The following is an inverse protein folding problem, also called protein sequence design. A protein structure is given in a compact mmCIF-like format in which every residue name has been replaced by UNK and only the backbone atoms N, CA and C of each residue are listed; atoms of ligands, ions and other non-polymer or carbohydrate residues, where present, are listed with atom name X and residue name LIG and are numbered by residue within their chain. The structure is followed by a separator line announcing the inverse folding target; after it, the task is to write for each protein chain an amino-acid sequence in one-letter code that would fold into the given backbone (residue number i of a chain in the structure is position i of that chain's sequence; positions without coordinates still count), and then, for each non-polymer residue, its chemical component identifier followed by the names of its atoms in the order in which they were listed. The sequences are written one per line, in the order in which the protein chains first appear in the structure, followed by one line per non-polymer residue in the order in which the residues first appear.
data_IF_672328896049
#
_entry.id   IF_672328896049
#
_cell.length_a   1.000
_cell.length_b   1.000
_cell.length_c   1.000
_cell.angle_alpha   90.00
_cell.angle_beta   90.00
_cell.angle_gamma   90.00
#
_symmetry.space_group_name_H-M   'P 1'
#
loop_
_entity.id
_entity.type
_entity.pdbx_description
1 polymer ?
#
# COMPACT_ATOMS: atom_id res chain seq x y z
N UNK A 1 17.46 -18.84 -4.87
CA UNK A 1 16.00 -19.11 -4.91
C UNK A 1 16.63 -20.51 -5.79
N UNK A 2 16.12 -22.35 -5.07
CA UNK A 2 15.98 -23.40 -5.83
C UNK A 2 15.80 -22.71 -7.30
N UNK A 3 16.29 -22.97 -8.55
CA UNK A 3 15.79 -23.61 -9.93
C UNK A 3 14.62 -24.41 -9.53
N UNK A 4 13.30 -24.03 -10.09
CA UNK A 4 12.62 -25.08 -9.90
C UNK A 4 11.42 -24.96 -9.54
N UNK A 5 11.12 -24.47 -8.35
CA UNK A 5 9.74 -23.59 -7.28
C UNK A 5 8.75 -23.27 -8.28
N UNK A 6 7.66 -24.12 -8.05
CA UNK A 6 6.77 -23.93 -8.38
C UNK A 6 5.43 -24.36 -7.16
N UNK A 7 4.76 -23.13 -7.06
CA UNK A 7 3.80 -23.18 -5.60
C UNK A 7 2.86 -23.95 -5.91
N UNK A 8 2.12 -25.09 -4.93
CA UNK A 8 1.21 -25.80 -4.90
C UNK A 8 -0.35 -25.01 -5.37
N UNK A 9 -0.64 -25.07 -6.51
CA UNK A 9 -1.75 -24.64 -6.17
C UNK A 9 -3.15 -25.24 -6.87
N UNK A 10 -3.11 -26.66 -5.67
CA UNK A 10 -4.27 -27.86 -5.60
C UNK A 10 -5.45 -26.97 -4.92
N UNK A 11 -6.51 -27.61 -5.34
CA UNK A 11 -7.77 -27.28 -4.31
C UNK A 11 -7.78 -27.90 -2.48
N UNK A 12 -6.34 -28.60 -2.15
CA UNK A 12 -6.08 -29.03 -0.97
C UNK A 12 -5.01 -27.89 -0.69
N UNK A 13 -4.28 -27.63 -1.32
CA UNK A 13 -3.35 -26.68 -0.80
C UNK A 13 -4.34 -24.94 -0.56
N UNK A 14 -5.44 -24.62 -1.37
CA UNK A 14 -5.75 -23.70 -1.15
C UNK A 14 -6.86 -23.55 -0.12
N UNK A 15 -7.79 -24.46 0.18
CA UNK A 15 -8.16 -25.59 1.45
C UNK A 15 -7.05 -25.18 2.95
N UNK A 16 -6.18 -25.27 2.85
CA UNK A 16 -5.28 -25.29 3.90
C UNK A 16 -4.79 -23.87 4.14
N UNK A 17 -4.22 -23.35 3.30
CA UNK A 17 -3.82 -21.83 3.40
C UNK A 17 -5.42 -20.81 4.00
N UNK A 18 -6.45 -21.02 3.05
CA UNK A 18 -7.55 -20.70 3.86
C UNK A 18 -7.74 -20.77 5.59
N UNK A 19 -7.58 -21.94 5.89
CA UNK A 19 -7.84 -22.66 7.42
C UNK A 19 -6.52 -21.36 7.89
N UNK A 20 -5.73 -21.94 7.65
CA UNK A 20 -4.14 -21.22 8.39
C UNK A 20 -4.44 -19.68 8.08
N UNK A 21 -4.83 -19.01 7.44
CA UNK A 21 -5.31 -17.55 7.26
C UNK A 21 -6.30 -17.45 8.19
N UNK A 22 -7.54 -18.27 8.56
CA UNK A 22 -8.34 -18.05 9.46
C UNK A 22 -7.84 -17.97 11.30
N UNK A 23 -6.98 -19.02 11.23
CA UNK A 23 -6.80 -19.54 12.83
C UNK A 23 -5.43 -18.73 12.64
N UNK A 24 -4.92 -17.74 11.66
CA UNK A 24 -4.16 -17.02 12.20
C UNK A 24 -5.07 -15.43 12.68
N UNK A 25 -5.69 -15.47 11.63
CA UNK A 25 -6.97 -14.20 11.56
C UNK A 25 -7.27 -13.82 13.58
N UNK A 26 -7.88 -14.94 14.35
CA UNK A 26 -8.56 -15.34 14.98
C UNK A 26 -7.58 -15.46 16.11
N UNK A 27 -6.27 -15.88 16.27
CA UNK A 27 -5.31 -15.72 17.14
C UNK A 27 -4.46 -14.30 17.43
N UNK A 28 -4.76 -13.86 16.48
CA UNK A 28 -4.02 -12.60 16.44
C UNK A 28 -5.48 -11.50 17.27
N UNK A 29 -6.33 -11.74 17.27
CA UNK A 29 -7.65 -10.79 17.66
C UNK A 29 -8.57 -11.94 18.58
N UNK A 30 -8.30 -11.89 19.81
CA UNK A 30 -8.85 -12.69 20.93
C UNK A 30 -10.42 -12.08 20.96
N UNK A 31 -11.32 -12.66 21.43
CA UNK A 31 -12.65 -12.43 21.93
C UNK A 31 -12.51 -11.09 22.99
N UNK A 32 -13.70 -10.28 22.43
CA UNK A 32 -13.45 -8.59 22.64
C UNK A 32 -12.50 -7.83 21.89
N UNK A 33 -11.29 -8.12 21.41
CA UNK A 33 -10.71 -7.43 20.40
C UNK A 33 -11.18 -7.01 19.32
N UNK A 34 -11.42 -5.75 18.70
CA UNK A 34 -11.67 -5.14 17.44
C UNK A 34 -10.98 -5.07 16.59
N UNK A 35 -11.59 -5.81 15.23
CA UNK A 35 -10.15 -5.16 13.82
C UNK A 35 -11.01 -3.50 13.61
N UNK A 36 -9.82 -2.81 13.76
CA UNK A 36 -10.00 -1.83 13.45
C UNK A 36 -11.14 -1.09 12.40
N UNK A 37 -10.50 -1.79 10.99
CA UNK A 37 -10.86 -1.75 9.64
C UNK A 37 -12.38 -2.48 9.94
N UNK A 38 -12.83 -2.86 10.56
CA UNK A 38 -14.21 -4.06 10.31
C UNK A 38 -15.35 -3.00 10.93
N UNK A 39 -14.43 -2.57 12.28
CA UNK A 39 -15.31 -2.53 13.51
C UNK A 39 -16.31 -3.53 14.07
N UNK A 40 -15.58 -5.07 14.03
CA UNK A 40 -15.94 -5.57 14.92
C UNK A 40 -15.21 -6.65 14.75
N UNK A 41 -15.45 -7.66 15.82
CA UNK A 41 -14.61 -8.45 16.47
C UNK A 41 -14.25 -9.90 15.33
N UNK A 42 -13.52 -10.52 14.70
CA UNK A 42 -13.31 -11.40 13.61
C UNK A 42 -14.73 -12.57 13.70
N UNK A 43 -14.37 -12.78 15.17
CA UNK A 43 -15.71 -13.91 15.50
C UNK A 43 -17.27 -13.48 15.12
N UNK A 44 -17.30 -12.47 15.06
CA UNK A 44 -18.84 -11.81 14.25
C UNK A 44 -18.79 -11.44 13.09
N UNK A 45 -18.10 -11.61 12.33
CA UNK A 45 -18.23 -10.84 11.04
C UNK A 45 -19.02 -12.25 10.46
N UNK A 46 -19.92 -11.82 9.50
CA UNK A 46 -20.69 -13.08 8.92
C UNK A 46 -20.20 -13.31 7.61
N UNK A 47 -19.65 -14.57 7.08
CA UNK A 47 -19.46 -14.89 5.82
C UNK A 47 -18.02 -14.89 6.09
N UNK A 48 -17.19 -14.54 7.26
CA UNK A 48 -15.62 -14.64 7.26
C UNK A 48 -14.75 -15.25 6.37
N UNK A 49 -15.08 -16.54 6.45
CA UNK A 49 -14.49 -18.30 6.16
C UNK A 49 -15.00 -17.97 4.26
N UNK A 50 -15.66 -17.94 3.92
CA UNK A 50 -16.21 -17.62 2.69
C UNK A 50 -15.31 -16.23 1.98
N UNK A 51 -15.69 -15.15 2.75
CA UNK A 51 -14.59 -14.30 2.62
C UNK A 51 -13.06 -14.77 1.99
N UNK A 52 -12.29 -14.96 2.94
CA UNK A 52 -11.47 -15.69 3.33
C UNK A 52 -10.87 -16.52 1.92
N UNK A 53 -11.67 -17.38 2.19
CA UNK A 53 -11.51 -18.59 0.84
C UNK A 53 -11.49 -17.75 -0.21
N UNK A 54 -12.56 -16.76 -0.66
CA UNK A 54 -12.32 -16.50 -1.91
C UNK A 54 -11.54 -15.26 -2.74
N UNK A 55 -10.77 -14.84 -0.99
CA UNK A 55 -9.55 -14.28 -1.59
C UNK A 55 -8.65 -14.90 -1.91
N UNK A 56 -8.04 -16.18 -1.14
CA UNK A 56 -6.95 -17.08 -1.37
C UNK A 56 -7.25 -17.65 -2.86
N UNK A 57 -8.38 -17.99 -2.91
CA UNK A 57 -8.84 -18.18 -4.67
C UNK A 57 -8.20 -17.48 -5.67
N UNK A 58 -8.49 -16.00 -5.00
CA UNK A 58 -8.05 -14.86 -6.45
C UNK A 58 -6.71 -14.88 -6.17
N UNK A 59 -5.84 -15.22 -4.87
CA UNK A 59 -4.46 -14.86 -5.04
C UNK A 59 -4.05 -16.21 -5.78
N UNK A 60 -4.81 -17.60 -5.64
CA UNK A 60 -4.22 -18.70 -6.43
C UNK A 60 -4.41 -18.71 -7.78
N UNK A 61 -5.27 -17.91 -8.47
CA UNK A 61 -5.78 -17.79 -9.73
C UNK A 61 -5.35 -16.49 -10.08
N UNK A 62 -4.36 -15.47 -9.63
CA UNK A 62 -3.09 -14.78 -9.89
C UNK A 62 -2.26 -15.11 -10.44
N UNK A 63 -1.46 -16.25 -9.41
CA UNK A 63 -0.22 -16.80 -9.25
C UNK A 63 -0.33 -17.81 -10.59
N UNK A 64 -1.29 -18.36 -10.49
CA UNK A 64 -1.64 -19.29 -12.08
C UNK A 64 -1.39 -18.75 -13.20
N UNK A 65 -1.82 -17.30 -13.25
CA UNK A 65 -1.88 -16.25 -14.55
C UNK A 65 0.29 -16.35 -14.98
N UNK A 66 0.33 -15.78 -13.53
CA UNK A 66 2.27 -15.38 -13.26
C UNK A 66 3.13 -16.87 -13.37
N UNK A 67 2.69 -17.66 -13.48
CA UNK A 67 3.79 -18.72 -13.27
C UNK A 67 4.49 -19.00 -14.68
N UNK A 68 4.23 -18.70 -15.80
CA UNK A 68 5.17 -18.55 -16.86
C UNK A 68 6.58 -17.18 -16.56
N UNK A 69 5.91 -15.77 -15.65
CA UNK A 69 6.57 -14.74 -16.09
C UNK A 69 7.83 -14.89 -14.78
N UNK A 70 7.04 -15.20 -13.60
CA UNK A 70 7.69 -15.33 -12.08
C UNK A 70 7.28 -15.58 -10.69
N UNK A 71 7.66 -16.98 -10.20
CA UNK A 71 6.92 -17.99 -9.18
C UNK A 71 6.70 -16.70 -8.33
N UNK A 72 5.45 -16.73 -7.50
CA UNK A 72 5.40 -16.04 -6.44
C UNK A 72 4.86 -16.87 -5.29
N UNK A 73 4.97 -16.44 -4.46
CA UNK A 73 4.86 -17.83 -2.89
C UNK A 73 3.25 -17.22 -2.40
N UNK A 74 2.37 -17.95 -2.57
CA UNK A 74 0.94 -17.96 -2.45
C UNK A 74 0.94 -16.59 -0.77
N UNK A 75 1.71 -17.54 0.00
CA UNK A 75 1.55 -16.97 1.91
C UNK A 75 1.81 -15.64 1.69
N UNK A 76 2.87 -15.28 1.35
CA UNK A 76 3.58 -13.80 0.93
C UNK A 76 2.78 -12.66 0.91
N UNK A 77 1.38 -12.95 -0.48
CA UNK A 77 0.41 -12.64 -0.58
C UNK A 77 -0.86 -12.35 0.05
N UNK A 78 -0.63 -13.64 0.60
CA UNK A 78 -2.01 -13.36 1.69
C UNK A 78 -1.33 -12.52 3.30
N UNK A 79 0.11 -12.64 3.41
CA UNK A 79 0.54 -11.93 4.52
C UNK A 79 0.75 -10.96 4.38
N UNK A 80 0.63 -9.82 2.78
CA UNK A 80 0.21 -9.06 2.66
C UNK A 80 -1.20 -7.95 3.02
N UNK A 81 -1.66 -9.13 2.16
CA UNK A 81 -3.44 -8.43 2.10
C UNK A 81 -3.79 -8.75 4.04
N UNK A 82 -3.03 -9.48 4.53
CA UNK A 82 -3.90 -9.26 5.97
C UNK A 82 -2.99 -7.87 6.88
N UNK A 83 -1.40 -7.45 6.44
CA UNK A 83 -0.93 -6.29 6.65
C UNK A 83 -1.89 -5.08 6.03
N UNK A 84 -2.19 -5.25 5.01
CA UNK A 84 -3.25 -3.85 4.65
C UNK A 84 -4.08 -3.52 5.26
N UNK A 85 -5.23 -4.29 4.89
CA UNK A 85 -6.65 -4.32 5.70
C UNK A 85 -7.08 -5.02 6.20
N UNK A 86 -6.15 -5.75 7.10
CA UNK A 86 -7.17 -7.34 7.48
C UNK A 86 -7.99 -7.77 7.17
N UNK A 87 -8.18 -7.92 5.70
CA UNK A 87 -8.79 -8.33 4.53
C UNK A 87 -10.05 -7.69 4.44
N UNK A 88 -10.22 -6.08 4.81
CA UNK A 88 -11.71 -5.62 4.88
C UNK A 88 -11.78 -5.07 3.09
N UNK A 89 -12.89 -4.95 2.76
CA UNK A 89 -12.93 -4.79 1.46
C UNK A 89 -13.35 -3.65 1.40
N UNK A 90 -14.05 -2.90 2.37
CA UNK A 90 -14.40 -1.61 2.35
C UNK A 90 -13.43 -0.52 3.23
N UNK A 91 -12.10 -1.13 3.08
CA UNK A 91 -10.95 -0.26 4.02
C UNK A 91 -10.33 0.62 2.96
N UNK A 92 -10.57 2.11 3.68
CA UNK A 92 -9.97 3.71 3.04
C UNK A 92 -8.93 4.29 3.78
N UNK A 93 -8.05 4.21 3.72
CA UNK A 93 -6.65 4.84 3.96
C UNK A 93 -7.28 6.34 4.11
N UNK A 94 -6.12 6.63 4.78
CA UNK A 94 -6.24 8.19 4.35
C UNK A 94 -5.75 8.94 3.38
N UNK A 95 -4.76 8.53 2.72
CA UNK A 95 -4.47 8.69 1.65
C UNK A 95 -4.71 8.25 0.45
N UNK A 96 -5.98 7.90 0.37
CA UNK A 96 -7.39 7.31 -0.27
C UNK A 96 -6.99 5.98 -1.45
N UNK A 97 -6.16 4.58 -0.86
CA UNK A 97 -6.00 3.24 -0.78
C UNK A 97 -7.47 2.78 -0.51
N UNK A 98 -7.57 1.56 -1.02
CA UNK A 98 -9.13 1.13 -0.82
C UNK A 98 -9.02 -0.93 -1.12
N UNK A 99 -9.84 -1.44 -0.08
CA UNK A 99 -10.25 -2.16 -0.65
C UNK A 99 -8.83 -3.14 0.31
N UNK A 100 -9.17 -5.14 0.22
CA UNK A 100 -8.67 -5.87 0.69
C UNK A 100 -6.77 -5.82 0.58
N UNK A 101 -6.76 -5.09 -0.93
CA UNK A 101 -5.37 -5.03 -1.23
C UNK A 101 -4.87 -3.35 -1.12
N UNK A 102 -5.17 -2.35 -1.03
CA UNK A 102 -5.12 -0.96 -0.75
C UNK A 102 -4.45 -0.35 -2.09
N UNK A 103 -5.15 -0.45 -3.17
CA UNK A 103 -4.25 -0.09 -3.94
C UNK A 103 -5.21 1.28 -4.09
N UNK A 104 -4.05 2.06 -3.97
CA UNK A 104 -4.05 3.62 -4.71
C UNK A 104 -4.36 4.27 -5.74
N UNK A 105 -5.12 5.06 -6.09
CA UNK A 105 -5.94 5.37 -7.18
C UNK A 105 -5.13 5.45 -8.25
N UNK A 106 -3.78 6.32 -8.31
CA UNK A 106 -3.07 5.82 -9.86
C UNK A 106 -2.81 4.75 -10.38
N UNK A 107 -1.89 3.52 -9.30
CA UNK A 107 -1.71 2.50 -9.26
C UNK A 107 -2.86 1.53 -9.82
N UNK A 108 -4.23 1.58 -8.92
CA UNK A 108 -5.54 0.66 -9.50
C UNK A 108 -5.53 0.78 -10.62
N UNK A 109 -5.77 2.15 -11.62
CA UNK A 109 -5.60 2.44 -12.62
C UNK A 109 -5.12 1.69 -13.73
N UNK A 110 -3.46 1.28 -12.80
CA UNK A 110 -2.19 0.47 -13.46
C UNK A 110 -2.63 -0.78 -13.65
N UNK A 111 -3.61 -1.41 -13.46
CA UNK A 111 -3.67 -2.85 -12.92
C UNK A 111 -5.88 -2.89 -13.43
N UNK A 112 -5.95 -2.09 -14.21
CA UNK A 112 -7.75 -2.64 -14.56
C UNK A 112 -8.25 -2.26 -13.28
N UNK A 113 -8.10 -1.84 -12.26
CA UNK A 113 -9.06 -1.93 -11.14
C UNK A 113 -9.31 -0.04 -11.38
N UNK A 114 -10.41 0.41 -11.93
CA UNK A 114 -11.29 1.28 -12.15
C UNK A 114 -12.02 1.88 -10.56
N UNK A 115 -11.51 2.99 -9.99
CA UNK A 115 -11.76 3.35 -8.90
C UNK A 115 -13.28 4.29 -9.07
N UNK A 116 -13.92 4.01 -7.87
CA UNK A 116 -15.27 4.29 -7.71
C UNK A 116 -15.78 5.47 -8.50
N UNK A 117 -15.28 6.62 -8.90
CA UNK A 117 -14.84 7.67 -9.79
C UNK A 117 -13.82 8.15 -9.99
N UNK A 118 -13.28 8.86 -10.82
CA UNK A 118 -13.00 9.64 -11.29
C UNK A 118 -14.07 10.45 -11.02
N UNK A 119 -14.02 11.07 -9.94
CA UNK A 119 -15.37 11.68 -9.21
C UNK A 119 -15.18 12.99 -9.56
N UNK A 120 -15.44 14.20 -9.51
CA UNK A 120 -15.01 15.38 -9.41
C UNK A 120 -14.30 15.67 -8.18
N UNK A 121 -14.50 15.24 -7.22
CA UNK A 121 -13.58 15.24 -5.77
C UNK A 121 -11.88 14.36 -6.44
N UNK A 122 -11.85 13.53 -6.86
CA UNK A 122 -10.28 12.57 -7.11
C UNK A 122 -9.66 13.69 -7.99
N UNK A 123 -10.32 14.27 -9.28
CA UNK A 123 -10.11 15.00 -10.27
C UNK A 123 -9.66 16.42 -9.86
N UNK A 124 -10.08 16.87 -8.99
CA UNK A 124 -10.09 17.92 -7.87
C UNK A 124 -9.08 17.70 -7.19
N UNK A 125 -8.64 16.80 -6.36
CA UNK A 125 -7.50 16.99 -5.73
C UNK A 125 -6.58 16.74 -6.36
N UNK A 126 -6.44 15.72 -7.43
CA UNK A 126 -5.38 15.42 -8.44
C UNK A 126 -4.88 16.49 -9.25
N UNK A 127 -5.54 17.33 -9.72
CA UNK A 127 -5.23 18.79 -10.41
C UNK A 127 -4.34 19.44 -9.48
N UNK A 128 -5.24 20.04 -7.90
CA UNK A 128 -4.73 20.88 -6.82
C UNK A 128 -3.29 20.05 -6.75
N UNK A 129 -3.09 19.01 -6.13
CA UNK A 129 -1.89 18.17 -5.77
C UNK A 129 -0.83 18.42 -7.52
N UNK A 130 -0.91 18.37 -8.08
CA UNK A 130 -0.24 18.67 -9.45
C UNK A 130 0.39 20.37 -9.35
N UNK A 131 -0.73 21.13 -9.53
CA UNK A 131 -0.15 22.45 -9.49
C UNK A 131 0.04 22.67 -7.92
N UNK A 132 -0.23 22.20 -6.72
CA UNK A 132 0.33 23.48 -5.58
C UNK A 132 1.60 22.56 -5.28
N UNK A 133 2.12 21.41 -5.57
CA UNK A 133 3.39 20.44 -5.79
C UNK A 133 4.30 21.70 -6.43
N UNK A 134 3.81 21.99 -8.08
CA UNK A 134 4.94 22.48 -8.87
C UNK A 134 4.94 23.88 -8.08
N UNK A 135 4.46 24.50 -7.38
CA UNK A 135 4.54 26.04 -7.24
C UNK A 135 5.27 25.51 -5.72
N UNK A 136 4.82 24.81 -5.00
CA UNK A 136 6.61 24.72 -3.76
C UNK A 136 7.56 24.07 -4.12
N UNK A 137 7.70 23.52 -5.13
CA UNK A 137 9.00 22.87 -5.78
C UNK A 137 9.99 24.78 -6.15
N UNK A 138 9.25 24.93 -7.22
CA UNK A 138 9.39 26.58 -7.64
C UNK A 138 10.08 27.55 -6.68
N UNK A 139 9.21 27.74 -5.17
CA UNK A 139 9.07 28.70 -4.39
C UNK A 139 10.99 28.11 -3.94
N UNK A 140 10.66 26.43 -3.12
CA UNK A 140 12.05 26.05 -2.80
C UNK A 140 13.14 26.20 -3.21
N UNK A 141 12.84 26.19 -4.87
CA UNK A 141 14.61 26.15 -5.77
C UNK A 141 14.80 28.01 -5.70
N UNK A 142 13.53 28.39 -5.46
CA UNK A 142 13.75 30.33 -5.76
C UNK A 142 14.40 30.50 -4.18
N UNK A 143 14.00 30.00 -2.85
CA UNK A 143 14.58 30.41 -1.65
C UNK A 143 15.89 29.61 -1.86
N UNK A 144 16.26 28.69 -2.21
CA UNK A 144 17.60 27.86 -2.35
C UNK A 144 18.91 28.73 -2.35
N UNK A 145 18.51 29.10 -4.06
CA UNK A 145 19.33 29.90 -5.13
C UNK A 145 19.49 31.54 -4.09
N UNK A 146 18.44 32.11 -3.80
CA UNK A 146 18.74 33.59 -3.48
C UNK A 146 19.21 33.45 -1.71
N UNK A 147 19.36 32.43 -1.21
CA UNK A 147 20.29 32.24 0.03
C UNK A 147 21.52 31.29 -0.07
N UNK A 148 21.68 31.04 -1.45
CA UNK A 148 22.90 30.32 -1.97
C UNK A 148 23.12 28.84 -1.15
N UNK A 149 21.87 27.84 -0.33
CA UNK A 149 21.94 26.97 0.34
C UNK A 149 21.95 25.61 -0.24
N UNK A 150 21.90 24.36 -0.32
CA UNK A 150 22.50 23.61 -0.96
C UNK A 150 21.12 22.44 -1.05
N UNK A 151 20.73 22.13 0.12
CA UNK A 151 19.31 21.47 0.15
C UNK A 151 18.24 22.14 0.98
N UNK A 152 16.96 22.10 0.63
CA UNK A 152 15.95 22.61 1.61
C UNK A 152 15.61 21.27 2.46
N UNK A 153 15.89 21.71 3.54
CA UNK A 153 15.99 20.53 4.52
C UNK A 153 16.05 21.51 6.43
N UNK A 154 15.28 21.44 7.23
CA UNK A 154 15.59 22.52 8.48
C UNK A 154 16.89 22.63 9.23
N UNK A 155 17.29 21.51 9.19
CA UNK A 155 19.16 21.62 9.68
C UNK A 155 19.66 22.40 8.73
N UNK A 156 20.03 22.25 7.12
CA UNK A 156 20.52 23.01 6.20
C UNK A 156 20.48 24.51 6.89
N UNK A 157 19.48 25.25 6.81
CA UNK A 157 18.78 26.44 6.56
C UNK A 157 18.88 27.18 8.40
N UNK A 158 18.91 25.74 9.52
CA UNK A 158 19.53 26.57 10.49
C UNK A 158 20.97 26.50 10.49
N UNK A 159 21.50 25.77 9.94
CA UNK A 159 23.28 26.01 9.87
C UNK A 159 23.62 27.10 9.19
N UNK A 160 23.05 27.03 8.09
CA UNK A 160 23.27 28.39 7.37
C UNK A 160 23.07 29.63 7.90
N UNK A 161 22.14 29.69 8.18
CA UNK A 161 21.40 31.15 8.96
C UNK A 161 22.23 31.06 10.61
N UNK A 162 23.09 30.10 11.42
CA UNK A 162 24.21 30.41 12.48
C UNK A 162 25.64 30.78 11.67
N UNK A 163 25.92 30.37 10.77
CA UNK A 163 27.13 30.40 9.99
C UNK A 163 26.80 32.02 9.44
N UNK A 164 26.06 32.29 9.07
CA UNK A 164 25.88 33.89 8.20
C UNK A 164 25.69 34.95 8.84
N UNK A 165 24.66 34.48 9.93
CA UNK A 165 24.17 35.63 10.64
C UNK A 165 22.80 35.98 9.84
N UNK A 166 21.98 35.24 9.39
CA UNK A 166 20.87 35.55 8.30
C UNK A 166 19.87 34.90 8.25
N UNK A 167 19.07 35.68 9.99
CA UNK A 167 18.24 35.31 10.56
C UNK A 167 16.89 34.84 9.34
N UNK A 168 16.75 35.79 8.66
CA UNK A 168 16.02 36.44 7.49
C UNK A 168 15.30 35.03 6.81
N UNK A 169 16.48 33.94 6.36
CA UNK A 169 16.62 32.65 5.85
C UNK A 169 15.49 32.18 6.55
N UNK A 170 15.78 31.89 8.23
CA UNK A 170 14.94 30.67 8.51
C UNK A 170 13.05 31.66 8.72
N UNK A 171 12.77 33.28 8.48
CA UNK A 171 11.61 33.07 8.60
C UNK A 171 11.02 33.29 7.10
N UNK A 172 11.88 33.13 6.26
CA UNK A 172 11.44 32.76 4.88
C UNK A 172 11.16 31.38 4.90
N UNK A 173 11.90 30.48 5.68
CA UNK A 173 11.74 29.02 5.50
C UNK A 173 10.35 28.55 5.88
N UNK A 174 10.52 29.13 7.37
CA UNK A 174 9.34 28.84 8.26
C UNK A 174 7.90 29.17 7.26
N UNK A 175 8.11 30.03 6.55
CA UNK A 175 6.94 30.39 5.49
C UNK A 175 6.23 29.46 4.76
N UNK A 176 7.33 29.06 3.92
CA UNK A 176 7.28 28.01 2.88
C UNK A 176 7.03 26.66 3.76
N UNK A 177 7.40 26.30 4.77
CA UNK A 177 7.09 25.00 5.56
C UNK A 177 5.46 25.12 5.75
N UNK A 178 4.84 26.35 6.75
CA UNK A 178 3.99 26.78 7.03
C UNK A 178 2.98 27.09 5.50
N UNK A 179 3.32 27.24 4.35
CA UNK A 179 2.30 27.81 3.63
C UNK A 179 1.24 26.51 3.17
N UNK A 180 -0.11 27.26 3.47
CA UNK A 180 -1.50 26.36 2.79
C UNK A 180 -1.24 25.16 2.20
N UNK A 181 -1.60 24.02 2.52
CA UNK A 181 -1.89 22.74 1.79
C UNK A 181 -3.22 22.71 1.28
N UNK A 182 -3.74 23.13 0.34
CA UNK A 182 -5.32 22.78 -0.01
C UNK A 182 -5.44 21.54 -0.85
N UNK A 183 -4.18 20.96 -1.60
CA UNK A 183 -5.13 19.84 -1.85
C UNK A 183 -5.09 18.70 -0.50
N UNK A 184 -4.60 18.87 0.27
CA UNK A 184 -4.80 18.06 1.91
C UNK A 184 -6.40 17.99 2.18
N UNK A 185 -7.10 19.39 2.36
CA UNK A 185 -8.69 19.46 2.24
C UNK A 185 -9.42 18.61 1.04
N UNK A 186 -8.66 18.64 -0.01
CA UNK A 186 -9.21 18.52 -1.35
C UNK A 186 -9.38 16.72 -1.11
N UNK A 187 -7.89 16.05 -0.81
CA UNK A 187 -7.95 14.65 -0.55
C UNK A 187 -8.49 14.30 0.46
N UNK A 188 -8.99 15.04 1.71
CA UNK A 188 -9.95 14.66 2.37
C UNK A 188 -11.38 14.45 2.27
N UNK A 189 -11.50 15.44 1.60
CA UNK A 189 -13.14 15.60 0.58
C UNK A 189 -13.12 14.29 -0.01
N UNK A 190 -12.40 14.24 -0.73
CA UNK A 190 -12.35 12.63 -1.40
C UNK A 190 -12.28 11.34 -0.68
N UNK A 191 -11.68 11.02 0.09
CA UNK A 191 -11.90 10.13 0.87
C UNK A 191 -12.68 10.09 1.99
N UNK A 192 -13.70 11.16 2.28
CA UNK A 192 -15.09 10.55 3.34
C UNK A 192 -15.89 10.50 1.71
N UNK A 193 -15.70 10.98 1.07
CA UNK A 193 -16.58 10.92 -0.31
C UNK A 193 -16.73 9.16 -0.73
N UNK A 194 -16.03 8.91 -0.60
CA UNK A 194 -15.07 7.12 -1.32
C UNK A 194 -16.10 6.39 0.27
N UNK A 195 -15.74 6.74 1.28
CA UNK A 195 -16.05 6.12 2.89
C UNK A 195 -17.99 6.35 2.61
N UNK A 196 -18.31 7.32 2.40
CA UNK A 196 -19.74 7.43 2.23
C UNK A 196 -20.20 6.68 1.39
N UNK A 197 -19.65 6.39 0.31
CA UNK A 197 -20.70 5.89 -0.81
C UNK A 197 -19.98 4.05 -0.51
N UNK A 198 -19.31 4.03 0.08
CA UNK A 198 -18.66 2.50 0.22
C UNK A 198 -19.75 2.08 1.20
N UNK A 199 -20.05 2.91 2.28
CA UNK A 199 -20.61 2.78 3.95
C UNK A 199 -22.07 2.10 3.33
N UNK A 200 -22.48 2.35 1.86
CA UNK A 200 -24.30 2.21 1.82
C UNK A 200 -24.27 0.82 0.91
N UNK A 201 -23.65 0.07 0.79
CA UNK A 201 -23.70 -1.35 0.47
C UNK A 201 -23.04 -2.39 1.53
N UNK A 202 -23.52 -3.34 1.59
CA UNK A 202 -23.32 -4.77 2.16
C UNK A 202 -22.26 -5.62 1.05
N UNK A 203 -21.19 -5.34 1.73
CA UNK A 203 -20.30 -6.33 0.61
C UNK A 203 -20.88 -7.73 0.34
N UNK A 204 -21.01 -8.51 1.63
CA UNK A 204 -21.57 -9.63 1.67
C UNK A 204 -22.96 -10.21 1.29
N UNK A 205 -24.17 -8.57 0.76
CA UNK A 205 -25.30 -9.22 -0.13
C UNK A 205 -25.32 -10.25 -1.36
N UNK A 206 -23.74 -9.24 -1.93
CA UNK A 206 -23.69 -10.03 -3.81
C UNK A 206 -22.50 -10.51 -3.88
N UNK A 207 -21.66 -10.88 -2.98
CA UNK A 207 -19.99 -11.32 -2.77
C UNK A 207 -19.38 -10.45 -3.42
N UNK A 208 -19.82 -8.95 -3.21
CA UNK A 208 -18.79 -7.68 -3.69
C UNK A 208 -18.71 -7.30 -5.02
N UNK A 209 -19.85 -8.13 -5.72
CA UNK A 209 -20.41 -7.05 -7.23
C UNK A 209 -20.49 -5.67 -7.34
N UNK A 210 -21.70 -5.58 -6.82
CA UNK A 210 -21.86 -4.43 -6.34
C UNK A 210 -20.64 -3.68 -6.21
N UNK A 211 -19.95 -3.05 -5.44
CA UNK A 211 -18.85 -2.86 -4.60
C UNK A 211 -17.99 -2.68 -5.67
N UNK A 212 -17.54 -4.08 -6.77
CA UNK A 212 -16.84 -3.64 -7.77
C UNK A 212 -16.63 -3.42 -8.73
N UNK A 213 -17.72 -2.97 -9.20
CA UNK A 213 -18.72 -2.15 -10.52
C UNK A 213 -18.63 -0.70 -9.85
N UNK A 214 -18.98 -0.26 -8.44
CA UNK A 214 -18.44 0.93 -8.00
C UNK A 214 -17.33 1.17 -7.93
N UNK A 215 -16.02 0.94 -7.34
CA UNK A 215 -14.91 0.71 -7.04
C UNK A 215 -14.21 -0.83 -7.20
N UNK A 216 -13.39 -0.74 -8.48
CA UNK A 216 -12.85 -1.90 -9.08
C UNK A 216 -11.67 -2.64 -7.62
N UNK A 217 -11.13 -1.85 -6.73
CA UNK A 217 -10.40 -1.94 -5.78
C UNK A 217 -11.32 -2.35 -4.50
N UNK A 218 -12.54 -2.69 -4.23
CA UNK A 218 -13.12 -2.97 -3.26
C UNK A 218 -13.40 -4.57 -3.76
N UNK A 219 -13.14 -5.27 -4.67
CA UNK A 219 -13.50 -6.10 -5.19
C UNK A 219 -12.23 -7.28 -5.35
N UNK A 220 -12.64 -9.08 -5.54
CA UNK A 220 -11.95 -9.98 -5.47
C UNK A 220 -10.66 -10.00 -7.23
N UNK A 221 -10.89 -8.80 -7.87
CA UNK A 221 -9.97 -8.17 -8.38
C UNK A 221 -8.53 -7.92 -8.16
N UNK A 222 -8.66 -7.30 -7.48
CA UNK A 222 -7.70 -6.61 -6.40
C UNK A 222 -6.51 -7.77 -5.52
N UNK A 223 -6.76 -8.80 -4.98
CA UNK A 223 -6.27 -9.27 -4.55
C UNK A 223 -5.54 -9.94 -5.83
N UNK A 224 -6.10 -10.47 -7.35
CA UNK A 224 -5.09 -10.90 -8.36
C UNK A 224 -4.17 -9.98 -8.58
N UNK A 225 -4.48 -8.67 -8.62
CA UNK A 225 -3.29 -7.15 -8.84
C UNK A 225 -2.58 -7.47 -8.06
N UNK A 226 -2.48 -7.65 -6.91
CA UNK A 226 -1.31 -7.49 -5.68
C UNK A 226 -0.46 -8.77 -6.31
N UNK A 227 -0.65 -9.66 -6.81
CA UNK A 227 0.42 -10.86 -7.29
C UNK A 227 0.53 -10.53 -8.34
N UNK A 228 -0.21 -9.96 -9.79
CA UNK A 228 0.73 -9.54 -11.03
C UNK A 228 1.56 -8.42 -10.44
N UNK A 229 1.26 -7.26 -9.42
CA UNK A 229 2.49 -6.32 -8.89
C UNK A 229 3.66 -6.72 -8.30
N UNK A 230 3.57 -7.57 -7.73
CA UNK A 230 4.08 -8.43 -6.68
C UNK A 230 5.25 -9.42 -7.35
N UNK A 231 4.71 -10.37 -8.49
CA UNK A 231 5.53 -10.57 -9.29
C UNK A 231 6.39 -9.69 -10.00
N UNK A 232 6.03 -8.50 -10.81
CA UNK A 232 6.28 -7.81 -11.61
C UNK A 232 7.97 -7.35 -10.78
N UNK A 233 7.30 -6.72 -9.65
CA UNK A 233 8.41 -6.34 -8.83
C UNK A 233 9.45 -7.66 -8.43
N UNK A 234 9.18 -8.75 -7.96
CA UNK A 234 10.35 -9.91 -7.96
C UNK A 234 11.15 -9.95 -9.03
N UNK A 235 10.33 -9.59 -10.34
CA UNK A 235 11.38 -9.91 -11.59
C UNK A 235 12.48 -8.50 -11.87
N UNK A 236 11.83 -7.55 -11.12
CA UNK A 236 12.44 -6.17 -11.35
C UNK A 236 13.86 -6.17 -10.03
N UNK A 237 13.86 -6.70 -9.05
CA UNK A 237 14.19 -6.56 -7.86
C UNK A 237 14.93 -7.72 -7.65
N UNK A 238 15.40 -8.99 -9.13
CA UNK A 238 16.43 -10.01 -8.90
C UNK A 238 15.60 -10.83 -7.84
N UNK A 239 14.06 -11.43 -7.59
CA UNK A 239 13.88 -11.87 -6.78
C UNK A 239 13.71 -11.51 -5.52
N UNK A 240 14.35 -10.56 -4.61
CA UNK A 240 14.17 -10.42 -3.87
C UNK A 240 13.08 -9.55 -3.00
N UNK A 241 12.48 -10.59 -2.35
CA UNK A 241 11.51 -10.20 -1.58
C UNK A 241 11.07 -9.28 -0.81
N UNK A 242 11.96 -8.82 0.26
CA UNK A 242 12.20 -7.61 1.07
C UNK A 242 11.64 -6.40 0.37
N UNK A 243 12.74 -6.25 -0.73
CA UNK A 243 12.62 -5.09 -1.98
C UNK A 243 11.70 -5.13 -2.70
N UNK A 244 10.72 -6.21 -3.02
CA UNK A 244 8.83 -6.26 -3.80
C UNK A 244 7.90 -5.81 -2.85
N UNK A 245 8.21 -6.24 -1.60
CA UNK A 245 7.37 -5.98 -0.32
C UNK A 245 7.49 -4.08 -0.06
N UNK A 246 8.68 -4.02 -0.16
CA UNK A 246 9.03 -2.57 -0.06
C UNK A 246 8.49 -1.31 -1.12
N UNK A 247 8.31 -2.63 -2.14
CA UNK A 247 7.91 -1.24 -3.53
C UNK A 247 6.32 -1.58 -3.61
N UNK A 248 5.73 -2.73 -3.32
CA UNK A 248 4.85 -2.17 -2.72
C UNK A 248 4.05 -1.12 -1.89
N UNK A 249 4.52 -0.83 -0.58
CA UNK A 249 4.43 0.11 0.32
C UNK A 249 4.68 1.70 -0.17
N UNK A 250 5.89 1.76 -1.01
CA UNK A 250 7.30 3.14 -1.10
C UNK A 250 6.91 3.61 -2.16
N UNK A 251 6.22 2.14 -3.54
CA UNK A 251 6.60 2.40 -4.73
C UNK A 251 7.64 2.12 -5.23
N UNK A 252 7.51 1.28 -6.38
CA UNK A 252 8.68 0.90 -7.23
C UNK A 252 9.86 1.86 -7.37
N UNK A 253 10.32 3.33 -7.28
CA UNK A 253 11.13 4.17 -7.71
C UNK A 253 12.12 4.04 -6.06
N UNK A 254 10.98 4.22 -5.09
CA UNK A 254 11.81 3.59 -3.77
C UNK A 254 12.75 2.41 -3.76
N UNK A 255 12.67 1.64 -4.23
CA UNK A 255 13.85 0.18 -4.50
C UNK A 255 14.73 -0.05 -5.67
N UNK A 256 14.96 1.44 -6.17
CA UNK A 256 14.75 1.17 -8.13
C UNK A 256 16.86 1.31 -7.57
N UNK A 257 17.77 0.15 -7.86
CA UNK A 257 19.14 0.06 -7.53
C UNK A 257 19.48 1.40 -7.87
N UNK A 258 21.23 1.46 -7.17
CA UNK A 258 21.37 2.86 -7.20
C UNK A 258 20.61 4.21 -6.40
N UNK A 259 19.52 3.45 -5.29
CA UNK A 259 19.06 4.73 -4.05
C UNK A 259 19.97 5.41 -3.36
N UNK A 260 20.49 6.39 -3.43
CA UNK A 260 21.71 6.61 -2.11
C UNK A 260 20.82 6.79 -1.02
N UNK A 261 19.48 6.52 -0.66
CA UNK A 261 18.91 5.95 0.77
C UNK A 261 18.78 4.59 0.93
N UNK A 262 19.21 3.84 0.38
CA UNK A 262 18.97 2.84 0.81
C UNK A 262 19.62 1.83 1.76
N UNK A 263 19.43 0.94 2.45
CA UNK A 263 19.79 -0.05 3.52
C UNK A 263 20.73 -0.80 3.07
N UNK A 264 20.39 -1.70 2.46
CA UNK A 264 21.23 -2.88 1.75
C UNK A 264 21.15 -1.98 -0.40
N UNK A 265 22.69 -2.65 -0.40
CA UNK A 265 22.38 -2.22 -2.06
C UNK A 265 22.92 -3.72 -2.92
N UNK A 266 22.67 -3.72 -4.23
CA UNK A 266 22.93 -4.49 -5.51
C UNK A 266 22.32 -5.78 -5.84
N UNK A 267 21.08 -5.94 -5.03
CA UNK A 267 20.40 -6.99 -5.25
C UNK A 267 18.89 -6.43 -4.76
N UNK A 268 18.95 -5.09 -5.13
CA UNK A 268 17.11 -4.58 -4.45
C UNK A 268 17.04 -3.53 -3.35
N UNK A 269 16.98 -2.39 -3.47
CA UNK A 269 17.38 -1.72 -2.04
C UNK A 269 16.07 -1.57 -1.44
N UNK A 270 16.39 -1.49 -0.54
CA UNK A 270 15.57 -1.54 1.07
C UNK A 270 15.52 0.35 1.45
N UNK A 271 14.42 0.98 1.16
CA UNK A 271 14.86 2.37 1.14
C UNK A 271 14.74 2.55 3.51
N UNK A 272 15.56 3.09 3.11
CA UNK A 272 16.02 4.21 4.90
C UNK A 272 14.96 4.57 5.27
N UNK A 273 13.54 4.27 4.97
CA UNK A 273 12.22 5.06 5.75
C UNK A 273 11.35 4.30 6.53
N UNK A 274 11.70 5.01 7.90
CA UNK A 274 11.12 4.21 9.07
C UNK A 274 10.15 3.34 8.79
N UNK A 275 9.36 4.18 8.32
CA UNK A 275 7.28 3.26 8.17
C UNK A 275 7.67 2.05 6.85
N UNK A 276 8.64 2.01 5.85
CA UNK A 276 8.62 0.89 5.02
C UNK A 276 9.56 0.11 5.92
N UNK A 277 10.63 0.01 6.41
CA UNK A 277 11.11 -0.78 7.72
C UNK A 277 10.36 -2.05 7.94
N UNK A 278 9.48 -0.99 9.09
CA UNK A 278 8.52 -1.96 9.83
C UNK A 278 7.58 -2.61 8.93
N UNK A 279 6.98 -1.81 8.28
CA UNK A 279 6.14 -2.21 6.98
C UNK A 279 6.34 -4.53 6.74
N UNK A 280 7.83 -4.09 5.89
CA UNK A 280 8.98 -4.89 5.64
C UNK A 280 8.66 -5.97 7.00
N UNK A 281 9.01 -6.04 7.71
CA UNK A 281 9.50 -6.56 8.84
C UNK A 281 7.94 -7.23 9.17
N UNK A 282 6.72 -6.18 9.36
CA UNK A 282 5.16 -6.91 9.55
C UNK A 282 5.16 -8.30 8.77
N UNK A 283 5.57 -7.79 7.46
CA UNK A 283 4.72 -8.84 6.62
C UNK A 283 5.32 -10.02 6.58
N UNK A 284 6.88 -9.78 7.03
CA UNK A 284 7.64 -11.34 6.88
C UNK A 284 7.08 -11.97 8.54
N UNK A 285 6.83 -11.65 9.79
CA UNK A 285 6.93 -12.29 10.78
C UNK A 285 5.42 -12.69 10.48
N UNK A 286 4.61 -11.93 9.75
CA UNK A 286 3.67 -12.91 9.38
C UNK A 286 3.33 -14.03 8.55
N UNK A 287 3.77 -13.64 7.54
CA UNK A 287 4.49 -14.82 6.70
C UNK A 287 5.33 -16.02 7.25
N UNK A 288 5.94 -15.63 8.06
CA UNK A 288 6.96 -16.90 8.75
C UNK A 288 6.05 -17.93 9.57
N UNK A 289 4.50 -17.17 10.61
CA UNK A 289 3.77 -17.82 11.33
C UNK A 289 3.05 -18.20 10.29
N UNK A 290 2.66 -17.92 9.12
CA UNK A 290 1.23 -18.70 8.14
C UNK A 290 2.50 -20.16 7.40
N UNK A 291 3.42 -20.00 7.35
CA UNK A 291 4.16 -21.16 6.62
C UNK A 291 4.59 -21.95 7.73
N UNK A 292 4.88 -21.56 9.09
CA UNK A 292 5.35 -22.81 10.18
C UNK A 292 4.02 -23.43 10.43
N UNK A 293 2.52 -22.89 10.45
CA UNK A 293 1.54 -23.41 10.65
C UNK A 293 0.84 -24.24 9.42
N UNK A 294 1.75 -24.32 8.11
CA UNK A 294 1.64 -24.76 7.04
C UNK A 294 3.05 -25.96 6.51
N UNK A 295 3.93 -25.71 7.91
CA UNK A 295 4.50 -27.24 7.45
C UNK A 295 4.04 -28.55 8.47
#
# INVERSE_FOLDING_TARGET
MQPGYRPDLSANAQQRLTRATLDFLLDAHPPGMTLALWDANPRDLPYLEEHVNAIVGAVFYGIEQQLSTQPVDPVLIISLLYNESRFSPVAVSPAGAVGVAQFMPNTAIEFDLDPIARTDLWERYRRLRKTERAKRRQAQKEFLRRWGISKFSTAEVIQHALRKDELDALAEYQQLVDAPKPERAALKDYVAGVRAELAKHDFFADGGESLGRLDARASYAAPTAAVDYIARRLKENSGMTSSAVAAYNAGPAAVRDGNPRSVLYGYGDLPAYPETVKYVQRIMVVYSKLRDQLA
#
